data_IF_041039969696
#
_entry.id   IF_041039969696
#
_cell.length_a   1.000
_cell.length_b   1.000
_cell.length_c   1.000
_cell.angle_alpha   90.00
_cell.angle_beta   90.00
_cell.angle_gamma   90.00
#
_symmetry.space_group_name_H-M   'P 1'
#
loop_
_entity.id
_entity.type
_entity.pdbx_description
1 polymer ?
#
# COMPACT_ATOMS: atom_id res chain seq x y z
N UNK A 1 -20.07 68.98 -7.97
CA UNK A 1 -20.67 67.37 -7.88
C UNK A 1 -19.73 66.35 -7.37
N UNK A 2 -19.92 65.48 -6.09
CA UNK A 2 -18.65 65.29 -5.08
C UNK A 2 -19.14 63.58 -5.70
N UNK A 3 -18.33 63.23 -6.15
CA UNK A 3 -18.12 61.49 -6.41
C UNK A 3 -17.39 60.56 -5.17
N UNK A 4 -18.38 60.00 -4.77
CA UNK A 4 -18.06 59.21 -3.49
C UNK A 4 -17.08 57.75 -3.74
N UNK A 5 -16.45 57.48 -3.12
CA UNK A 5 -15.36 56.70 -3.30
C UNK A 5 -15.77 55.48 -2.19
N UNK A 6 -16.26 54.37 -2.93
CA UNK A 6 -16.80 53.44 -2.38
C UNK A 6 -15.40 52.52 -1.57
N UNK A 7 -15.01 52.38 -0.29
CA UNK A 7 -13.74 51.45 0.25
C UNK A 7 -14.40 50.24 0.37
N UNK A 8 -13.67 49.54 -0.10
CA UNK A 8 -14.41 47.94 0.25
C UNK A 8 -13.13 46.93 0.77
N UNK A 9 -13.57 46.94 1.96
CA UNK A 9 -12.59 46.55 2.99
C UNK A 9 -12.58 45.04 2.53
N UNK A 10 -11.67 44.08 1.69
CA UNK A 10 -11.90 43.07 1.71
C UNK A 10 -11.32 42.14 3.30
N UNK A 11 -11.85 41.24 4.46
CA UNK A 11 -11.73 40.94 5.33
C UNK A 11 -10.79 39.51 4.74
N UNK A 12 -9.63 39.29 4.75
CA UNK A 12 -9.06 38.40 4.30
C UNK A 12 -9.29 37.44 5.97
N UNK A 13 -10.07 36.96 5.54
CA UNK A 13 -10.31 35.41 7.10
C UNK A 13 -9.07 34.63 6.97
N UNK A 14 -7.46 35.22 7.58
CA UNK A 14 -6.58 34.02 7.84
C UNK A 14 -6.56 33.11 8.74
N UNK A 15 -7.44 32.28 8.48
CA UNK A 15 -7.73 31.08 9.09
C UNK A 15 -5.79 30.38 9.42
N UNK A 16 -5.62 30.94 10.72
CA UNK A 16 -4.70 30.19 11.76
C UNK A 16 -4.67 28.70 11.94
N UNK A 17 -3.65 27.80 11.45
CA UNK A 17 -3.66 26.46 11.97
C UNK A 17 -4.58 26.38 13.47
N UNK A 18 -4.98 25.87 14.06
CA UNK A 18 -5.71 26.06 15.21
C UNK A 18 -5.09 24.90 16.03
N UNK A 19 -3.84 24.38 15.67
CA UNK A 19 -3.43 23.58 16.60
C UNK A 19 -2.09 23.46 17.58
N UNK A 20 -1.65 24.95 17.48
CA UNK A 20 -0.35 24.90 18.39
C UNK A 20 -0.86 25.21 19.84
N UNK A 21 -0.51 24.15 20.62
CA UNK A 21 -1.21 24.36 21.53
C UNK A 21 -2.05 23.00 22.40
N UNK A 22 -2.14 22.00 22.40
CA UNK A 22 -2.66 21.17 23.05
C UNK A 22 -1.92 20.05 22.96
N UNK A 23 -1.66 20.08 24.55
CA UNK A 23 -0.36 18.78 25.22
C UNK A 23 -0.92 18.28 24.48
N UNK A 24 0.13 16.86 24.47
CA UNK A 24 -0.19 15.17 23.92
C UNK A 24 -0.97 14.64 24.56
N UNK A 25 -0.95 14.37 26.03
CA UNK A 25 -1.44 14.46 27.31
C UNK A 25 -2.70 14.48 27.25
N UNK A 26 -2.95 16.06 26.92
CA UNK A 26 -4.16 16.25 26.99
C UNK A 26 -5.00 15.21 25.87
N UNK A 27 -4.42 15.52 24.55
CA UNK A 27 -5.09 14.67 23.55
C UNK A 27 -5.39 13.67 23.59
N UNK A 28 -4.43 13.30 24.22
CA UNK A 28 -4.27 11.56 24.46
C UNK A 28 -5.86 10.99 25.67
N UNK A 29 -5.66 11.67 26.60
CA UNK A 29 -6.97 11.92 27.61
C UNK A 29 -8.73 11.66 26.82
N UNK A 30 -8.95 12.97 25.32
CA UNK A 30 -9.84 12.88 24.36
C UNK A 30 -9.81 11.57 23.69
N UNK A 31 -8.46 11.23 23.18
CA UNK A 31 -8.87 10.07 22.37
C UNK A 31 -9.22 9.10 22.87
N UNK A 32 -9.04 8.98 24.38
CA UNK A 32 -9.41 7.03 25.43
C UNK A 32 -10.65 7.98 25.85
N UNK A 33 -11.47 8.97 25.57
CA UNK A 33 -12.67 9.34 25.56
C UNK A 33 -13.35 8.81 24.10
N UNK A 34 -12.90 8.92 23.33
CA UNK A 34 -13.86 9.04 21.85
C UNK A 34 -13.69 7.48 21.84
N UNK A 35 -12.59 6.79 21.82
CA UNK A 35 -12.56 5.54 22.14
C UNK A 35 -13.85 4.42 22.65
N UNK A 36 -13.72 5.11 24.14
CA UNK A 36 -14.72 4.61 24.78
C UNK A 36 -16.21 4.99 23.96
N UNK A 37 -16.52 5.97 23.85
CA UNK A 37 -17.46 6.35 22.94
C UNK A 37 -18.02 5.83 21.96
N UNK A 38 -16.85 5.08 20.88
CA UNK A 38 -16.88 4.39 19.44
C UNK A 38 -17.49 3.07 20.10
N UNK A 39 -17.32 2.62 21.50
CA UNK A 39 -17.53 0.95 21.57
C UNK A 39 -16.38 0.45 21.97
N UNK A 40 -15.49 0.68 21.77
CA UNK A 40 -14.12 0.10 22.19
C UNK A 40 -14.42 -0.42 23.88
N UNK A 41 -14.17 -1.75 24.41
CA UNK A 41 -14.12 -1.69 25.75
C UNK A 41 -13.11 -1.06 26.72
N UNK A 42 -13.69 -0.53 28.06
CA UNK A 42 -12.75 0.12 28.62
C UNK A 42 -11.40 -0.87 29.16
N UNK A 43 -11.27 -1.78 29.30
CA UNK A 43 -9.83 -2.85 29.74
C UNK A 43 -9.47 -2.54 28.28
N UNK A 44 -9.88 -2.77 26.80
CA UNK A 44 -8.96 -2.60 25.68
C UNK A 44 -8.10 -1.11 26.03
N UNK A 45 -8.96 -0.26 26.25
CA UNK A 45 -8.45 1.15 26.49
C UNK A 45 -7.38 1.47 26.87
N UNK A 46 -7.58 0.63 28.22
CA UNK A 46 -6.53 0.68 29.40
C UNK A 46 -5.24 0.18 29.19
N UNK A 47 -5.36 -0.99 28.34
CA UNK A 47 -4.30 -1.51 28.40
C UNK A 47 -3.44 -1.46 26.99
N UNK A 48 -3.97 -1.02 26.14
CA UNK A 48 -3.52 -0.36 24.89
C UNK A 48 -2.72 1.22 24.83
N UNK A 49 -3.19 2.03 26.21
CA UNK A 49 -3.12 3.62 26.49
C UNK A 49 -1.96 3.47 27.78
N UNK A 50 -1.65 2.20 28.67
CA UNK A 50 -0.91 2.08 29.56
C UNK A 50 0.42 2.42 29.25
N UNK A 51 1.21 2.41 28.06
CA UNK A 51 2.40 2.52 27.42
C UNK A 51 2.38 3.88 26.62
N UNK A 52 1.62 4.52 26.36
CA UNK A 52 1.37 5.61 25.16
C UNK A 52 2.30 6.64 25.83
N UNK A 53 3.27 7.10 24.71
CA UNK A 53 4.00 8.25 24.30
C UNK A 53 4.42 8.54 23.05
N UNK A 54 4.63 10.08 22.96
CA UNK A 54 4.87 10.84 22.13
C UNK A 54 6.24 10.07 21.33
N UNK A 55 5.54 9.90 20.21
CA UNK A 55 7.23 9.84 18.44
C UNK A 55 7.94 10.31 17.93
N UNK A 56 7.85 11.37 18.30
CA UNK A 56 8.72 12.31 17.56
C UNK A 56 9.29 11.94 16.15
N UNK A 57 9.83 10.65 16.26
CA UNK A 57 10.60 10.16 14.95
C UNK A 57 9.60 9.61 14.10
N UNK A 58 8.67 9.42 14.22
CA UNK A 58 6.89 9.24 13.72
C UNK A 58 6.81 10.67 12.75
N UNK A 59 6.73 11.92 13.62
CA UNK A 59 6.46 13.45 13.22
C UNK A 59 7.67 13.58 12.06
N UNK A 60 8.98 13.55 12.24
CA UNK A 60 10.20 13.45 11.70
C UNK A 60 9.67 12.92 10.19
N UNK A 61 9.34 11.50 10.43
CA UNK A 61 9.54 10.67 8.96
C UNK A 61 8.28 11.21 8.25
N UNK A 62 7.15 11.57 9.20
CA UNK A 62 5.87 11.85 8.36
C UNK A 62 6.27 13.44 7.25
N UNK A 63 7.52 14.55 7.81
CA UNK A 63 7.25 15.79 7.63
C UNK A 63 8.47 15.51 6.28
N UNK A 64 9.37 14.14 6.75
CA UNK A 64 10.62 14.71 5.81
C UNK A 64 10.44 13.37 4.80
N UNK A 65 9.53 13.03 4.44
CA UNK A 65 9.43 12.34 2.62
C UNK A 65 10.45 12.89 1.38
N UNK A 66 11.11 12.41 1.40
CA UNK A 66 12.04 12.89 0.38
C UNK A 66 11.44 12.86 -0.97
N UNK A 67 11.12 13.98 -1.67
CA UNK A 67 10.27 13.52 -2.95
C UNK A 67 11.52 13.57 -3.79
N UNK A 68 12.53 12.21 -4.05
CA UNK A 68 12.91 11.40 -5.03
C UNK A 68 12.42 11.20 -6.05
N UNK A 69 12.93 12.21 -7.30
CA UNK A 69 12.60 12.04 -8.91
C UNK A 69 13.56 10.82 -8.99
N UNK A 70 12.87 9.88 -8.49
CA UNK A 70 13.48 8.40 -8.71
C UNK A 70 12.96 7.68 -10.47
N UNK A 71 14.00 7.76 -11.26
CA UNK A 71 13.08 6.40 -12.41
C UNK A 71 13.16 5.74 -12.42
N UNK A 72 12.25 4.96 -12.88
CA UNK A 72 12.62 3.35 -12.94
C UNK A 72 13.88 2.31 -13.22
N UNK A 73 14.46 3.48 -14.16
CA UNK A 73 15.71 2.84 -14.20
C UNK A 73 17.18 2.76 -13.19
N UNK A 74 16.51 3.87 -12.50
CA UNK A 74 17.64 3.50 -10.98
C UNK A 74 16.36 3.17 -9.87
N UNK A 75 15.20 2.67 -9.86
CA UNK A 75 14.58 2.25 -8.61
C UNK A 75 14.26 0.86 -8.76
N UNK A 76 13.98 0.59 -9.93
CA UNK A 76 13.75 -1.25 -10.23
C UNK A 76 15.56 -2.17 -9.25
N UNK A 77 16.31 -1.59 -10.12
CA UNK A 77 17.48 -2.25 -9.66
C UNK A 77 17.57 -2.31 -8.00
N UNK A 78 17.19 -0.93 -7.78
CA UNK A 78 17.50 -1.04 -5.55
C UNK A 78 16.29 -2.04 -5.29
N UNK A 79 15.36 -2.07 -5.80
CA UNK A 79 13.77 -2.47 -5.60
C UNK A 79 14.06 -3.96 -5.49
N UNK A 80 14.53 -4.57 -6.62
CA UNK A 80 14.69 -5.77 -7.05
C UNK A 80 15.95 -6.01 -7.44
N UNK A 81 16.48 -6.24 -6.61
CA UNK A 81 18.26 -6.52 -7.15
C UNK A 81 18.30 -8.20 -7.07
N UNK A 82 19.15 -8.45 -7.84
CA UNK A 82 19.50 -9.94 -7.86
C UNK A 82 19.20 -10.91 -6.68
N UNK A 83 19.89 -10.11 -5.82
CA UNK A 83 19.67 -11.50 -4.39
C UNK A 83 18.38 -11.77 -3.74
N UNK A 84 17.77 -10.56 -4.22
CA UNK A 84 16.16 -10.67 -3.73
C UNK A 84 15.83 -11.25 -4.59
N UNK A 85 15.83 -11.44 -5.75
CA UNK A 85 15.41 -12.67 -6.83
C UNK A 85 15.43 -13.66 -6.38
N UNK A 86 16.90 -13.84 -6.82
CA UNK A 86 17.62 -15.28 -5.51
C UNK A 86 16.32 -15.52 -4.20
N UNK A 87 16.25 -14.45 -3.86
CA UNK A 87 15.79 -15.23 -2.93
C UNK A 87 14.10 -15.76 -2.43
N UNK A 88 13.46 -14.48 -3.31
CA UNK A 88 11.93 -15.10 -3.98
C UNK A 88 12.21 -16.40 -4.07
N UNK A 89 12.77 -17.12 -5.38
CA UNK A 89 12.65 -18.12 -5.39
C UNK A 89 12.71 -18.92 -5.02
N UNK A 90 13.76 -18.60 -4.49
CA UNK A 90 13.62 -19.74 -2.81
C UNK A 90 13.13 -20.12 -1.83
N UNK A 91 12.27 -18.98 -1.49
CA UNK A 91 11.33 -19.00 -0.78
C UNK A 91 10.19 -19.52 -1.20
N UNK A 92 9.49 -19.31 -2.59
CA UNK A 92 8.85 -19.54 -3.74
C UNK A 92 9.02 -21.18 -3.62
N UNK A 93 9.65 -21.69 -4.08
CA UNK A 93 10.00 -23.28 -3.67
C UNK A 93 9.59 -24.19 -2.49
N UNK A 94 10.25 -23.05 -1.89
CA UNK A 94 9.80 -23.79 -0.03
C UNK A 94 8.56 -24.18 0.49
N UNK A 95 7.59 -22.80 -0.11
CA UNK A 95 6.23 -22.63 0.44
C UNK A 95 5.29 -23.06 -0.39
N UNK A 96 5.51 -23.83 -1.50
CA UNK A 96 5.11 -24.02 -2.43
C UNK A 96 3.43 -24.59 -2.20
N UNK A 97 3.86 -25.53 -1.62
CA UNK A 97 2.58 -26.56 -1.60
C UNK A 97 1.48 -25.76 -0.79
N UNK A 98 2.12 -24.60 0.39
CA UNK A 98 1.01 -23.33 0.78
C UNK A 98 0.60 -22.35 0.04
N UNK A 99 1.37 -22.09 -0.75
CA UNK A 99 1.36 -20.96 -1.48
C UNK A 99 0.65 -21.15 -2.44
N UNK A 100 0.50 -22.60 -3.89
CA UNK A 100 -0.58 -23.31 -4.20
C UNK A 100 -2.04 -23.24 -3.81
N UNK A 101 -2.24 -24.15 -2.42
CA UNK A 101 -3.48 -23.91 -1.97
C UNK A 101 -4.32 -22.60 -2.04
N UNK A 102 -3.37 -21.69 -0.67
CA UNK A 102 -3.60 -20.52 -0.82
C UNK A 102 -4.39 -19.56 -2.23
N UNK A 103 -3.42 -19.86 -3.77
CA UNK A 103 -3.36 -19.55 -4.78
C UNK A 103 -4.53 -19.99 -5.46
N UNK A 104 -5.28 -21.26 -5.56
CA UNK A 104 -6.18 -21.75 -5.81
C UNK A 104 -7.61 -21.52 -5.15
N UNK A 105 -7.16 -21.01 -3.60
CA UNK A 105 -8.68 -20.48 -2.89
C UNK A 105 -9.44 -18.97 -3.80
N UNK A 106 -7.94 -18.74 -3.81
CA UNK A 106 -8.13 -16.98 -3.75
C UNK A 106 -7.94 -17.12 -5.00
N UNK A 107 -8.07 -17.41 -6.31
CA UNK A 107 -7.70 -17.03 -7.96
C UNK A 107 -6.86 -16.14 -7.66
N UNK A 108 -5.26 -16.50 -7.01
CA UNK A 108 -4.27 -15.64 -6.79
C UNK A 108 -2.93 -16.25 -7.29
N UNK A 109 -2.68 -15.37 -8.71
CA UNK A 109 -0.80 -16.80 -8.53
C UNK A 109 0.30 -16.80 -7.33
N UNK A 110 0.38 -17.68 -6.82
CA UNK A 110 1.40 -17.52 -6.15
C UNK A 110 2.79 -16.37 -6.15
N UNK A 111 3.23 -16.26 -6.96
CA UNK A 111 4.04 -15.32 -7.62
C UNK A 111 3.88 -14.08 -6.74
N UNK A 112 2.72 -13.66 -7.13
CA UNK A 112 2.23 -12.01 -6.08
C UNK A 112 2.26 -11.79 -4.89
N UNK A 113 1.81 -13.13 -4.67
CA UNK A 113 2.10 -13.16 -2.75
C UNK A 113 3.15 -13.28 -2.63
N UNK A 114 4.09 -13.85 -2.91
CA UNK A 114 5.82 -13.71 -2.65
C UNK A 114 5.89 -12.70 -3.02
N UNK A 115 5.96 -11.73 -4.26
CA UNK A 115 6.54 -10.56 -4.71
C UNK A 115 6.29 -9.58 -3.80
N UNK A 116 4.92 -9.53 -3.55
CA UNK A 116 4.36 -8.70 -2.28
C UNK A 116 4.84 -8.74 -1.00
N UNK A 117 5.39 -10.30 -0.40
CA UNK A 117 6.03 -10.32 1.01
C UNK A 117 7.20 -9.74 0.49
N UNK A 118 8.00 -9.71 -0.71
CA UNK A 118 9.35 -9.52 -0.97
C UNK A 118 9.74 -7.97 -1.12
N UNK A 119 8.59 -7.30 -1.37
CA UNK A 119 8.73 -6.16 -1.73
C UNK A 119 8.32 -5.11 -0.32
N UNK A 120 6.70 -5.23 0.21
CA UNK A 120 6.64 -4.95 1.44
C UNK A 120 7.76 -5.20 2.82
N UNK A 121 8.55 -6.01 3.28
CA UNK A 121 9.04 -6.14 4.41
C UNK A 121 10.52 -7.19 4.02
N UNK A 122 10.67 -7.00 2.85
CA UNK A 122 11.88 -8.15 2.66
C UNK A 122 12.38 -9.88 3.10
N UNK A 123 10.43 -9.94 2.67
CA UNK A 123 10.20 -11.99 3.22
C UNK A 123 10.14 -11.49 4.90
N UNK A 124 9.36 -10.72 5.26
CA UNK A 124 9.07 -10.69 6.66
C UNK A 124 10.10 -10.11 7.65
N UNK A 125 11.21 -9.54 6.89
CA UNK A 125 12.40 -9.17 7.95
C UNK A 125 12.42 -7.93 8.33
N UNK A 126 11.73 -7.00 7.95
CA UNK A 126 11.59 -5.53 8.22
C UNK A 126 10.26 -4.98 8.09
N UNK A 127 9.59 -5.40 9.49
CA UNK A 127 7.86 -5.14 9.26
C UNK A 127 7.80 -4.31 10.05
N UNK A 128 8.82 -3.08 11.01
CA UNK A 128 8.98 -1.79 11.63
C UNK A 128 8.77 -2.26 12.91
N UNK A 129 9.37 -1.74 13.65
CA UNK A 129 9.44 -1.93 15.51
C UNK A 129 8.64 -0.75 15.79
N UNK A 130 8.53 0.63 15.78
CA UNK A 130 7.71 1.44 16.28
C UNK A 130 5.98 0.94 16.79
N UNK A 131 6.03 1.45 18.13
CA UNK A 131 4.83 1.35 18.96
C UNK A 131 3.64 1.53 18.29
N UNK A 132 3.17 0.41 17.62
CA UNK A 132 1.68 1.17 17.08
C UNK A 132 0.65 2.20 17.25
N UNK A 133 0.16 1.97 18.79
CA UNK A 133 -0.46 2.75 19.21
C UNK A 133 -0.30 4.19 19.63
N UNK A 134 1.12 4.49 20.15
CA UNK A 134 1.59 5.69 20.09
C UNK A 134 2.07 6.19 18.66
N UNK A 135 2.59 5.37 17.47
CA UNK A 135 2.64 6.38 16.26
C UNK A 135 1.31 6.75 15.73
N UNK A 136 0.28 6.03 15.66
CA UNK A 136 -0.65 6.18 15.40
C UNK A 136 -1.53 7.27 16.25
N UNK A 137 -1.54 7.54 17.48
CA UNK A 137 -1.87 9.09 18.40
C UNK A 137 -1.04 9.72 18.21
N UNK A 138 0.38 9.44 17.92
CA UNK A 138 1.10 11.03 17.50
C UNK A 138 1.10 11.26 16.34
N UNK A 139 0.73 11.13 15.30
CA UNK A 139 0.60 11.04 13.95
C UNK A 139 -1.04 11.76 13.72
N UNK A 140 -2.09 11.29 14.60
CA UNK A 140 -3.58 11.79 14.60
C UNK A 140 -3.24 13.47 15.39
N UNK A 141 -2.66 13.86 16.82
CA UNK A 141 -2.36 14.78 17.40
C UNK A 141 -1.49 15.66 16.29
N UNK A 142 -0.30 15.32 15.75
CA UNK A 142 -0.04 16.19 14.71
C UNK A 142 -0.91 16.84 13.86
N UNK A 143 -1.49 16.63 13.51
CA UNK A 143 -2.73 17.15 13.10
C UNK A 143 -3.28 16.72 11.43
N UNK A 144 -2.15 16.85 10.85
CA UNK A 144 -1.93 17.10 9.32
C UNK A 144 -2.80 15.83 8.67
N UNK A 145 -3.58 14.87 9.36
CA UNK A 145 -3.73 13.89 8.72
C UNK A 145 -4.80 13.44 9.95
N UNK A 146 -5.11 14.26 10.94
CA UNK A 146 -5.87 13.55 12.04
C UNK A 146 -6.82 12.73 12.14
N UNK A 147 -8.14 12.93 10.93
CA UNK A 147 -8.94 12.07 11.11
C UNK A 147 -8.97 10.48 10.43
N UNK A 148 -7.50 10.49 9.39
CA UNK A 148 -7.13 9.36 8.67
C UNK A 148 -6.44 8.61 10.39
N UNK A 149 -5.61 9.26 10.74
CA UNK A 149 -4.61 8.39 11.92
C UNK A 149 -5.55 7.89 12.88
N UNK A 150 -6.34 8.65 13.34
CA UNK A 150 -7.12 8.66 14.37
C UNK A 150 -8.49 7.59 14.19
N UNK A 151 -8.95 7.57 12.92
CA UNK A 151 -9.87 6.30 12.15
C UNK A 151 -8.83 4.67 12.33
N UNK A 152 -7.50 4.98 12.40
CA UNK A 152 -6.65 3.89 12.10
C UNK A 152 -6.17 3.57 13.35
N UNK A 153 -5.86 4.30 14.54
CA UNK A 153 -6.01 3.83 15.96
C UNK A 153 -7.24 3.22 16.29
N UNK A 154 -8.39 3.63 16.21
CA UNK A 154 -9.65 3.07 16.80
C UNK A 154 -9.76 1.42 15.96
N UNK A 155 -9.49 1.27 14.54
CA UNK A 155 -9.05 0.12 14.15
C UNK A 155 -8.08 -0.48 14.93
N UNK A 156 -7.18 -0.04 15.17
CA UNK A 156 -5.75 -0.68 16.21
C UNK A 156 -6.46 -1.51 17.24
N UNK A 157 -6.95 -0.45 17.98
CA UNK A 157 -7.84 -0.80 19.12
C UNK A 157 -8.40 -2.36 18.91
N UNK A 158 -9.62 -2.27 17.56
CA UNK A 158 -10.40 -3.54 17.89
C UNK A 158 -9.55 -4.64 17.68
N UNK A 159 -8.51 -4.28 16.82
CA UNK A 159 -7.45 -5.74 16.79
C UNK A 159 -7.43 -6.37 18.09
N UNK A 160 -7.06 -5.36 19.43
CA UNK A 160 -6.33 -5.85 20.14
C UNK A 160 -7.35 -6.30 20.72
N UNK A 161 -8.47 -5.70 20.81
CA UNK A 161 -9.74 -6.14 21.65
C UNK A 161 -10.74 -7.89 20.92
N UNK A 162 -10.11 -7.94 19.48
CA UNK A 162 -10.48 -9.10 19.22
C UNK A 162 -9.25 -10.49 19.44
N UNK A 163 -8.68 -9.79 19.80
CA UNK A 163 -7.54 -10.91 20.69
C UNK A 163 -6.51 -11.38 19.57
N UNK A 164 -6.07 -10.50 18.28
CA UNK A 164 -5.28 -10.66 17.26
C UNK A 164 -3.80 -10.34 17.42
N UNK A 165 -3.58 -9.35 18.65
CA UNK A 165 -2.27 -8.99 18.58
C UNK A 165 -2.53 -8.39 20.01
N UNK A 166 -1.75 -8.52 21.44
CA UNK A 166 -0.79 -8.12 22.62
C UNK A 166 -0.41 -6.59 22.11
N UNK A 167 -1.01 -5.52 23.24
CA UNK A 167 -0.90 -4.16 23.24
C UNK A 167 0.36 -4.45 23.18
N UNK A 168 1.82 -4.83 23.90
CA UNK A 168 3.06 -4.92 23.89
C UNK A 168 3.60 -5.41 22.60
N UNK A 169 3.16 -6.45 21.77
CA UNK A 169 3.47 -6.74 20.35
C UNK A 169 3.37 -6.34 19.55
N UNK A 170 2.40 -5.06 19.55
CA UNK A 170 1.79 -4.16 18.26
C UNK A 170 2.60 -3.21 17.87
N UNK A 171 3.66 -4.13 16.99
CA UNK A 171 4.76 -3.17 16.06
C UNK A 171 4.49 -2.92 15.08
N UNK A 172 4.87 -2.13 14.09
CA UNK A 172 4.62 -2.21 12.45
C UNK A 172 5.72 -0.53 12.62
N UNK A 173 5.23 0.28 11.00
CA UNK A 173 6.21 0.86 10.47
C UNK A 173 5.84 2.49 11.28
N UNK A 174 6.32 3.40 10.87
CA UNK A 174 5.97 4.71 11.50
C UNK A 174 4.51 5.13 11.54
N UNK A 175 4.54 5.17 10.11
CA UNK A 175 2.42 5.49 9.67
C UNK A 175 1.73 4.20 9.90
N UNK A 176 1.85 3.26 10.67
CA UNK A 176 1.11 2.39 11.48
C UNK A 176 0.50 1.09 10.59
N UNK A 177 1.63 1.13 9.62
CA UNK A 177 1.91 0.09 8.55
C UNK A 177 2.25 -1.11 9.52
N UNK A 178 1.47 -2.68 9.45
CA UNK A 178 1.85 -3.54 10.45
C UNK A 178 1.73 -4.96 9.30
N UNK A 179 2.41 -5.83 10.52
CA UNK A 179 2.98 -7.10 9.89
C UNK A 179 3.94 -7.17 8.38
N UNK A 180 4.10 -8.35 8.10
CA UNK A 180 4.92 -8.69 7.14
C UNK A 180 4.34 -8.18 5.62
N UNK A 181 2.85 -7.74 5.74
CA UNK A 181 2.68 -7.21 4.38
C UNK A 181 2.23 -6.11 4.19
N UNK A 182 2.42 -5.19 5.23
CA UNK A 182 2.50 -3.93 5.69
C UNK A 182 0.58 -3.37 5.57
N UNK A 183 -0.09 -4.39 6.31
CA UNK A 183 -1.86 -3.88 6.61
C UNK A 183 -1.35 -2.28 7.48
N UNK A 184 -2.28 -1.80 6.95
CA UNK A 184 -2.92 -0.79 7.60
C UNK A 184 -3.72 -0.98 8.61
N UNK A 185 -4.21 -0.45 9.62
CA UNK A 185 -5.39 -1.41 10.91
C UNK A 185 -6.69 -1.57 9.86
N UNK A 186 -6.96 -0.53 9.09
CA UNK A 186 -8.28 -0.87 8.64
C UNK A 186 -8.19 -2.06 7.48
N UNK A 187 -7.24 -1.87 6.88
CA UNK A 187 -6.90 -3.24 5.76
C UNK A 187 -7.24 -4.78 6.70
N UNK A 188 -6.31 -4.45 7.98
CA UNK A 188 -6.51 -5.91 8.59
C UNK A 188 -7.57 -5.98 8.60
N UNK A 189 -8.59 -5.27 9.18
CA UNK A 189 -9.88 -5.74 10.20
C UNK A 189 -10.72 -6.32 8.55
N UNK A 190 -10.53 -5.33 7.29
CA UNK A 190 -11.31 -5.90 6.57
C UNK A 190 -10.54 -7.17 5.42
N UNK A 191 -9.55 -7.37 5.34
CA UNK A 191 -8.55 -8.25 4.42
C UNK A 191 -7.97 -9.45 5.43
N UNK A 192 -7.72 -9.33 6.20
CA UNK A 192 -6.91 -10.33 6.97
C UNK A 192 -7.71 -11.30 7.39
N UNK A 193 -7.02 -12.53 7.14
CA UNK A 193 -7.79 -14.05 7.45
C UNK A 193 -7.07 -14.84 8.46
N UNK A 194 -7.19 -15.69 9.00
CA UNK A 194 -6.83 -16.91 10.01
C UNK A 194 -7.05 -17.87 9.17
N UNK A 195 -6.42 -18.31 8.31
CA UNK A 195 -5.35 -18.75 6.93
C UNK A 195 -5.93 -20.07 7.52
N UNK A 196 -4.97 -20.75 8.88
CA UNK A 196 -4.94 -22.21 9.28
C UNK A 196 -5.86 -22.56 10.67
N UNK A 197 -6.86 -21.24 11.13
CA UNK A 197 -8.43 -21.93 11.92
C UNK A 197 -7.82 -21.80 13.00
N UNK A 198 -6.39 -21.02 13.40
CA UNK A 198 -5.93 -21.56 14.81
C UNK A 198 -6.79 -20.00 15.89
N UNK A 199 -8.01 -19.31 15.28
CA UNK A 199 -8.53 -18.38 15.75
C UNK A 199 -8.37 -17.01 15.98
N UNK A 200 -6.62 -17.00 14.96
CA UNK A 200 -6.08 -15.56 14.90
C UNK A 200 -5.59 -15.14 13.80
N UNK A 201 -5.50 -13.74 13.70
CA UNK A 201 -5.01 -13.44 12.00
C UNK A 201 -3.79 -12.97 12.50
N UNK A 202 -2.76 -13.68 12.53
CA UNK A 202 -1.31 -12.99 12.98
C UNK A 202 -0.58 -12.90 11.39
N UNK A 203 -0.59 -11.29 11.29
CA UNK A 203 0.33 -11.19 10.29
C UNK A 203 1.80 -10.93 10.65
N UNK A 204 2.18 -11.36 11.97
CA UNK A 204 3.80 -11.24 12.46
C UNK A 204 4.60 -12.38 12.41
N UNK A 205 3.95 -13.57 12.62
CA UNK A 205 4.17 -15.05 12.87
C UNK A 205 4.41 -16.27 11.93
N UNK A 206 3.05 -15.91 11.72
CA UNK A 206 2.38 -17.20 10.75
C UNK A 206 2.10 -16.84 9.66
N UNK A 207 2.73 -17.67 8.56
CA UNK A 207 2.91 -17.23 6.97
C UNK A 207 1.64 -18.02 6.49
N UNK A 208 0.78 -18.50 6.68
CA UNK A 208 -0.31 -19.11 6.31
C UNK A 208 -0.87 -17.77 6.41
N UNK A 209 -1.37 -17.45 7.40
CA UNK A 209 -2.19 -16.01 7.73
C UNK A 209 -2.22 -14.74 6.97
N UNK A 210 -0.29 -14.42 6.47
CA UNK A 210 0.46 -13.50 5.83
C UNK A 210 -0.09 -13.87 4.44
N UNK A 211 0.39 -14.78 3.94
CA UNK A 211 -0.13 -15.33 2.28
C UNK A 211 -1.55 -15.06 2.04
N UNK A 212 -2.68 -15.79 2.72
CA UNK A 212 -3.78 -15.97 2.91
C UNK A 212 -4.53 -14.54 2.85
N UNK A 213 -3.93 -13.52 3.80
CA UNK A 213 -4.25 -12.24 3.57
C UNK A 213 -4.00 -11.34 2.68
N UNK A 214 -2.96 -11.80 2.37
CA UNK A 214 -2.18 -11.05 0.78
C UNK A 214 -3.26 -11.27 -0.58
N UNK A 215 -3.62 -12.78 -0.70
CA UNK A 215 -4.22 -13.35 -1.54
C UNK A 215 -5.52 -12.64 -1.76
N UNK A 216 -6.18 -13.00 -0.12
CA UNK A 216 -7.83 -12.61 -0.36
C UNK A 216 -7.86 -11.05 -0.07
N UNK A 217 -6.90 -9.98 -0.01
CA UNK A 217 -6.98 -8.68 -0.76
C UNK A 217 -6.93 -8.70 -1.94
N UNK A 218 -6.16 -9.07 -2.65
CA UNK A 218 -6.23 -8.98 -4.17
C UNK A 218 -7.30 -10.06 -4.58
N UNK A 219 -8.07 -10.80 -3.79
CA UNK A 219 -9.02 -11.22 -4.60
C UNK A 219 -10.49 -10.67 -4.41
N UNK A 220 -10.43 -9.77 -3.21
CA UNK A 220 -11.49 -8.48 -2.88
C UNK A 220 -11.28 -7.51 -3.82
N UNK A 221 -10.24 -7.35 -4.09
CA UNK A 221 -10.35 -6.02 -5.22
C UNK A 221 -10.32 -6.34 -6.58
N UNK A 222 -11.07 -7.96 -7.29
CA UNK A 222 -11.07 -7.45 -8.63
C UNK A 222 -9.98 -8.50 -9.25
N UNK A 223 -9.09 -9.12 -8.53
CA UNK A 223 -7.45 -9.75 -8.99
C UNK A 223 -8.26 -10.92 -10.15
N UNK A 224 -7.55 -11.51 -10.94
CA UNK A 224 -7.99 -11.98 -12.38
C UNK A 224 -6.73 -13.40 -12.29
N UNK A 225 -6.84 -14.55 -11.78
CA UNK A 225 -6.27 -14.86 -12.40
C UNK A 225 -5.87 -15.62 -13.69
N UNK A 226 -6.71 -15.20 -14.82
CA UNK A 226 -6.02 -15.50 -16.03
C UNK A 226 -5.09 -14.26 -16.50
N UNK A 227 -5.15 -13.32 -15.45
CA UNK A 227 -4.31 -12.49 -16.49
C UNK A 227 -2.70 -11.95 -15.30
N UNK A 228 -1.80 -11.59 -15.91
CA UNK A 228 -0.84 -11.00 -15.59
C UNK A 228 -0.98 -9.52 -15.46
N UNK A 229 0.29 -8.85 -14.09
CA UNK A 229 -0.18 -7.13 -13.72
C UNK A 229 -0.19 -6.64 -14.99
N UNK A 230 0.73 -7.15 -16.01
CA UNK A 230 1.35 -5.62 -16.82
C UNK A 230 1.97 -6.40 -17.40
N UNK A 231 2.59 -5.27 -19.10
CA UNK A 231 3.63 -6.00 -19.87
C UNK A 231 5.01 -4.77 -20.27
N UNK A 232 5.98 -4.66 -20.27
CA UNK A 232 6.64 -3.55 -20.61
C UNK A 232 6.66 -3.83 -22.45
N UNK A 233 6.76 -2.70 -23.07
CA UNK A 233 6.30 -2.59 -24.27
C UNK A 233 7.50 -1.46 -24.94
N UNK A 234 7.28 -1.75 -26.41
CA UNK A 234 7.95 -0.47 -27.14
C UNK A 234 6.68 0.16 -27.88
N UNK A 235 6.97 1.77 -28.02
CA UNK A 235 5.81 2.59 -28.62
C UNK A 235 6.51 3.38 -29.73
N UNK A 236 5.78 3.27 -30.80
CA UNK A 236 6.13 4.22 -31.90
C UNK A 236 6.47 5.82 -31.48
N UNK A 237 7.69 6.58 -31.44
CA UNK A 237 7.96 7.63 -30.97
C UNK A 237 6.35 8.36 -31.30
N UNK A 238 6.06 8.45 -32.56
CA UNK A 238 4.90 9.29 -33.31
C UNK A 238 3.86 9.02 -32.26
N UNK A 239 3.50 8.21 -31.80
CA UNK A 239 2.46 8.03 -30.73
C UNK A 239 1.83 8.94 -30.01
N UNK A 240 0.56 9.07 -30.21
CA UNK A 240 0.02 10.88 -29.34
C UNK A 240 0.00 9.96 -27.88
N UNK A 241 0.68 11.70 -27.92
CA UNK A 241 1.11 11.32 -26.29
C UNK A 241 -0.44 11.17 -25.23
N UNK A 242 -2.01 11.99 -25.64
CA UNK A 242 -3.12 11.18 -24.98
C UNK A 242 -3.81 10.40 -24.91
N UNK A 243 -3.06 8.97 -25.84
CA UNK A 243 -3.06 8.08 -25.47
C UNK A 243 -2.68 7.21 -24.09
N UNK A 244 -1.80 7.94 -23.65
CA UNK A 244 -1.14 7.55 -22.00
C UNK A 244 -1.95 7.78 -20.97
N UNK A 245 -2.32 6.50 -20.20
CA UNK A 245 -3.21 7.21 -18.81
C UNK A 245 -3.73 5.62 -18.87
N UNK A 246 -4.61 5.50 -17.10
CA UNK A 246 -4.71 4.50 -17.06
C UNK A 246 -6.15 4.43 -17.39
N UNK A 247 -7.06 5.98 -17.94
CA UNK A 247 -8.33 6.28 -18.34
C UNK A 247 -8.32 5.68 -19.71
N UNK A 248 -7.31 5.08 -20.30
CA UNK A 248 -7.40 5.13 -21.70
C UNK A 248 -7.44 3.50 -22.05
N UNK A 249 -8.15 2.89 -21.96
CA UNK A 249 -8.13 1.26 -21.97
C UNK A 249 -8.84 0.64 -23.46
N UNK A 250 -7.23 0.00 -24.23
CA UNK A 250 -8.04 -0.54 -25.20
C UNK A 250 -8.08 -2.26 -25.62
N UNK A 251 -8.27 -2.43 -26.22
CA UNK A 251 -8.04 -3.83 -26.56
C UNK A 251 -6.13 -4.40 -26.87
N UNK A 252 -5.84 -5.32 -26.91
CA UNK A 252 -4.35 -5.53 -27.42
C UNK A 252 -4.18 -5.32 -28.40
N UNK A 253 -5.47 -5.61 -29.53
CA UNK A 253 -5.34 -5.53 -30.80
C UNK A 253 -5.12 -4.34 -31.48
N UNK A 254 -5.81 -3.49 -31.02
CA UNK A 254 -6.06 -2.01 -31.51
C UNK A 254 -4.87 -1.33 -30.97
N UNK A 255 -3.85 -1.83 -29.70
CA UNK A 255 -2.12 -1.63 -29.36
C UNK A 255 -1.55 -1.69 -30.25
N UNK A 256 -1.67 -3.08 -31.01
CA UNK A 256 -0.71 -3.72 -31.67
C UNK A 256 -0.87 -3.03 -33.28
N UNK A 257 -2.39 -2.46 -33.27
CA UNK A 257 -2.58 -1.86 -34.58
C UNK A 257 -1.81 -0.30 -34.46
N UNK A 258 -1.64 0.28 -33.28
CA UNK A 258 -0.62 1.51 -33.28
C UNK A 258 0.39 1.46 -33.23
N UNK A 259 0.97 0.07 -33.39
CA UNK A 259 2.47 -0.05 -33.37
C UNK A 259 3.11 -0.10 -32.31
N UNK A 260 2.19 -0.46 -30.84
CA UNK A 260 2.93 -1.13 -29.94
C UNK A 260 3.30 -2.51 -29.86
N UNK A 261 4.44 -2.65 -29.56
CA UNK A 261 5.42 -3.92 -29.51
C UNK A 261 5.67 -4.94 -28.03
N UNK A 262 5.95 -6.24 -28.29
CA UNK A 262 7.06 -6.37 -27.25
C UNK A 262 8.22 -5.89 -27.36
N UNK A 263 9.22 -6.13 -26.18
CA UNK A 263 10.10 -5.42 -26.27
C UNK A 263 11.53 -5.77 -26.84
N UNK A 264 11.17 -7.15 -27.44
CA UNK A 264 12.12 -7.44 -28.75
C UNK A 264 11.55 -7.22 -29.91
N UNK A 265 10.39 -6.66 -30.31
CA UNK A 265 9.68 -6.62 -31.52
C UNK A 265 8.81 -7.31 -32.03
N UNK A 266 8.38 -8.08 -31.00
CA UNK A 266 7.59 -9.29 -31.72
C UNK A 266 5.97 -8.75 -31.45
N UNK A 267 4.76 -9.31 -32.22
CA UNK A 267 3.81 -8.98 -31.99
C UNK A 267 3.17 -9.01 -30.49
N UNK A 268 2.33 -8.35 -29.82
CA UNK A 268 1.65 -8.48 -28.71
C UNK A 268 1.14 -9.88 -28.50
N UNK A 269 0.69 -10.50 -27.30
CA UNK A 269 0.01 -11.73 -26.98
C UNK A 269 -1.62 -11.57 -27.87
N UNK A 270 -2.10 -12.42 -28.49
CA UNK A 270 -3.16 -12.45 -29.56
C UNK A 270 -4.01 -12.87 -27.75
N UNK A 271 -4.58 -12.27 -27.24
CA UNK A 271 -5.35 -12.21 -26.17
C UNK A 271 -6.61 -11.31 -25.88
N UNK A 272 -7.83 -11.78 -25.55
CA UNK A 272 -8.91 -10.73 -25.31
C UNK A 272 -8.86 -10.08 -24.14
N UNK A 273 -7.76 -9.36 -24.12
CA UNK A 273 -7.39 -8.32 -23.10
C UNK A 273 -7.57 -7.13 -23.12
N UNK A 274 -8.08 -6.13 -22.20
CA UNK A 274 -8.13 -4.70 -22.11
C UNK A 274 -6.60 -4.28 -21.23
N UNK A 275 -6.08 -3.33 -22.38
CA UNK A 275 -4.62 -2.59 -21.31
C UNK A 275 -5.02 -0.80 -21.37
N UNK A 276 -4.45 -0.72 -20.48
CA UNK A 276 -3.99 0.69 -20.54
C UNK A 276 -2.38 0.99 -20.56
N UNK A 277 -2.03 2.06 -21.56
CA UNK A 277 -0.64 2.59 -22.01
C UNK A 277 -0.41 3.51 -21.10
N UNK A 278 0.73 3.09 -20.19
CA UNK A 278 1.25 3.77 -19.23
C UNK A 278 2.69 4.01 -18.74
N UNK A 279 3.19 5.51 -18.81
CA UNK A 279 4.64 5.81 -18.23
C UNK A 279 5.01 6.18 -17.12
N UNK A 280 5.31 5.94 -16.10
CA UNK A 280 5.26 5.79 -14.82
C UNK A 280 6.71 7.23 -14.57
N UNK A 281 7.47 7.03 -15.35
CA UNK A 281 8.39 8.05 -15.43
C UNK A 281 8.19 9.72 -16.43
N UNK A 282 8.82 10.06 -16.97
CA UNK A 282 8.26 11.44 -18.02
C UNK A 282 8.53 10.80 -19.48
N UNK A 283 8.28 11.60 -20.45
CA UNK A 283 7.87 11.19 -21.85
C UNK A 283 9.49 10.20 -22.34
N UNK A 284 10.78 10.01 -21.53
CA UNK A 284 12.10 9.19 -21.99
C UNK A 284 11.64 7.95 -21.29
N UNK A 285 10.92 7.61 -20.46
CA UNK A 285 10.57 6.74 -19.47
C UNK A 285 10.11 5.56 -20.24
N UNK A 286 10.22 4.22 -19.25
CA UNK A 286 9.51 3.12 -19.83
C UNK A 286 8.45 2.97 -20.07
N UNK A 287 7.88 2.35 -21.40
CA UNK A 287 6.55 2.03 -20.69
C UNK A 287 6.05 0.85 -20.93
N UNK A 288 4.80 0.53 -20.70
CA UNK A 288 4.23 -0.38 -19.93
C UNK A 288 2.46 -0.68 -20.63
N UNK A 289 2.41 -1.85 -20.65
CA UNK A 289 0.65 -2.15 -20.77
C UNK A 289 0.46 -2.58 -19.62
N UNK A 290 -0.89 -1.90 -19.41
CA UNK A 290 -1.17 -2.00 -17.66
C UNK A 290 -2.61 -2.47 -17.72
N UNK A 291 -2.34 -4.01 -17.58
CA UNK A 291 -3.96 -4.84 -17.38
C UNK A 291 -4.62 -4.66 -15.85
N UNK A 292 -5.71 -5.14 -16.14
CA UNK A 292 -6.81 -4.86 -14.72
C UNK A 292 -6.47 -5.38 -13.26
N UNK A 293 -5.13 -6.80 -13.20
CA UNK A 293 -4.68 -6.72 -12.19
C UNK A 293 -3.37 -5.67 -11.61
N UNK A 294 -2.99 -4.70 -13.18
CA UNK A 294 -2.39 -3.64 -12.72
C UNK A 294 -3.03 -2.74 -11.58
N UNK A 295 -4.55 -2.36 -12.17
CA UNK A 295 -5.07 -1.89 -10.88
C UNK A 295 -5.10 -2.08 -9.60
N UNK A 296 -5.38 -3.33 -9.53
CA UNK A 296 -5.75 -4.49 -8.27
C UNK A 296 -4.48 -4.28 -7.07
N UNK A 297 -3.31 -4.11 -8.10
CA UNK A 297 -2.14 -3.63 -7.15
C UNK A 297 -1.92 -2.17 -6.94
N UNK A 298 -2.43 -1.41 -7.39
CA UNK A 298 -2.93 0.08 -7.27
C UNK A 298 -3.66 0.35 -6.40
N UNK A 299 -4.74 -0.61 -5.78
CA UNK A 299 -5.48 -0.41 -4.52
C UNK A 299 -4.68 -0.90 -2.95
N UNK A 300 -3.50 -1.84 -3.39
CA UNK A 300 -2.53 -2.07 -2.57
C UNK A 300 -1.64 -0.76 -1.92
N UNK A 301 -1.17 -0.21 -2.95
CA UNK A 301 0.00 0.98 -3.18
C UNK A 301 -0.20 1.44 -4.20
N UNK A 302 -0.79 3.41 -4.45
CA UNK A 302 -1.20 3.96 -5.36
C UNK A 302 0.21 4.42 -6.11
N UNK A 303 1.51 4.31 -5.86
CA UNK A 303 2.86 4.14 -6.34
C UNK A 303 2.70 3.78 -7.53
N UNK A 304 2.69 3.95 -9.08
CA UNK A 304 3.41 3.29 -10.20
C UNK A 304 4.90 2.37 -10.21
N UNK A 305 5.53 2.99 -9.19
CA UNK A 305 6.86 2.48 -8.74
C UNK A 305 6.83 1.38 -8.09
N UNK A 306 6.13 0.91 -7.23
CA UNK A 306 5.47 0.18 -6.66
C UNK A 306 5.03 -0.92 -7.30
N UNK A 307 3.94 -0.71 -7.73
CA UNK A 307 3.57 -2.21 -8.91
C UNK A 307 4.55 -2.19 -9.79
N UNK A 308 5.47 -1.86 -10.67
CA UNK A 308 6.51 -1.99 -11.78
C UNK A 308 7.55 -3.15 -10.52
N UNK A 309 7.75 -2.62 -9.55
CA UNK A 309 8.65 -3.73 -8.68
C UNK A 309 7.87 -4.69 -8.37
N UNK A 310 6.95 -4.96 -7.77
CA UNK A 310 5.72 -5.77 -7.56
C UNK A 310 5.73 -6.85 -8.51
N UNK A 311 5.33 -6.24 -9.70
CA UNK A 311 5.30 -7.06 -11.38
C UNK A 311 6.43 -7.94 -11.62
N UNK A 312 8.01 -7.19 -11.43
CA UNK A 312 8.76 -7.49 -11.97
C UNK A 312 9.68 -8.24 -11.25
N UNK A 313 9.41 -8.37 -9.91
CA UNK A 313 9.86 -8.95 -9.22
C UNK A 313 8.63 -11.06 -9.29
N UNK A 314 7.45 -10.59 -9.20
CA UNK A 314 6.91 -11.94 -9.59
C UNK A 314 7.05 -12.32 -10.93
N UNK A 315 7.32 -11.48 -11.89
CA UNK A 315 8.05 -12.13 -13.67
C UNK A 315 9.40 -13.08 -13.00
N UNK A 316 10.01 -12.33 -12.54
CA UNK A 316 11.53 -13.06 -12.09
C UNK A 316 11.70 -13.72 -11.47
N UNK A 317 10.41 -14.29 -10.46
CA UNK A 317 10.24 -15.79 -9.64
C UNK A 317 10.25 -17.04 -10.66
N UNK A 318 9.59 -16.99 -12.11
CA UNK A 318 9.02 -18.04 -12.44
C UNK A 318 10.05 -18.49 -13.62
N UNK A 319 10.97 -16.96 -14.00
CA UNK A 319 12.27 -17.19 -14.84
C UNK A 319 13.21 -18.26 -14.91
#
# INVERSE_FOLDING_TARGET
MQGRLALLLLSALLSAPLQAGVDFDHYVTSLKQQALAAGIQPATVTAAFADIRLIEAAIKHDKNQPEFKLTLDSYIPRAVPQWKVKQARALYRQHLPLLTKIGDEYGVQPRFIVALWGIETNFGKLTGNFPLISSLATLAWEGRREAFFKEQLFDALRIIEQGHVSPAAFKGSWAGAMGQVQFMPSSFLKYAVDQDGDGRKDLWGNLADVFGSAANYLHQNGWREDQTWGRRVRVPEALNPALFGLEQRKPLSAWQALGVRQLDGSPLPNADMQASLIRPDDVHGRSYLAYDNYRVLRHWNRSPYFVVAVGTLADRIVE
#
